data_IF_728500481413
#
_entry.id   IF_728500481413
#
_cell.length_a   1.000
_cell.length_b   1.000
_cell.length_c   1.000
_cell.angle_alpha   90.00
_cell.angle_beta   90.00
_cell.angle_gamma   90.00
#
_symmetry.space_group_name_H-M   'P 1'
#
loop_
_entity.id
_entity.type
_entity.pdbx_description
1 polymer ?
#
# COMPACT_ATOMS: atom_id res chain seq x y z
N UNK A 1 11.49 -2.49 -25.54
CA UNK A 1 9.74 -3.19 -25.04
C UNK A 1 9.07 -1.90 -24.10
N UNK A 2 7.10 -2.32 -24.05
CA UNK A 2 6.58 -1.36 -23.79
C UNK A 2 6.48 -1.94 -22.41
N UNK A 3 6.22 -0.70 -21.54
CA UNK A 3 6.56 -0.61 -20.10
C UNK A 3 5.10 -1.58 -19.43
N UNK A 4 5.42 -2.44 -18.31
CA UNK A 4 4.13 -2.92 -17.28
C UNK A 4 3.93 -1.76 -17.16
N UNK A 5 2.62 -1.86 -17.09
CA UNK A 5 1.26 -0.59 -16.14
C UNK A 5 0.11 -1.67 -15.50
N UNK A 6 0.73 -1.26 -14.13
CA UNK A 6 -0.46 -1.46 -12.96
C UNK A 6 -0.35 -0.76 -11.83
N UNK A 7 -1.27 -1.09 -10.75
CA UNK A 7 -1.71 -0.21 -9.74
C UNK A 7 -1.74 -0.88 -8.69
N UNK A 8 -0.88 -0.80 -7.34
CA UNK A 8 -1.06 -1.53 -5.87
C UNK A 8 -1.63 -0.81 -4.88
N UNK A 9 -2.38 -1.30 -4.08
CA UNK A 9 -2.89 -0.91 -2.87
C UNK A 9 -2.42 -1.17 -2.22
N UNK A 10 -2.05 -0.44 -0.98
CA UNK A 10 -1.50 -0.68 0.61
C UNK A 10 -2.73 -0.08 1.74
N UNK A 11 -1.82 -0.73 2.91
CA UNK A 11 -2.30 -0.20 4.27
C UNK A 11 -1.06 -0.59 5.00
N UNK A 12 -0.76 0.05 5.63
CA UNK A 12 1.06 0.00 6.59
C UNK A 12 0.55 -1.18 7.42
N UNK A 13 -0.80 -1.49 7.94
CA UNK A 13 -1.15 -2.61 9.08
C UNK A 13 -0.93 -4.00 8.49
N UNK A 14 -1.13 -4.11 6.80
CA UNK A 14 -1.51 -5.21 6.36
C UNK A 14 0.15 -6.21 6.14
N UNK A 15 0.39 -6.99 6.60
CA UNK A 15 2.07 -7.61 6.40
C UNK A 15 1.83 -8.22 5.11
N UNK A 16 0.52 -8.99 4.87
CA UNK A 16 0.72 -8.97 2.87
C UNK A 16 1.28 -8.34 2.13
N UNK A 17 0.44 -6.39 2.29
CA UNK A 17 0.37 -5.45 1.26
C UNK A 17 1.77 -4.96 1.72
N UNK A 18 2.71 -5.30 2.78
CA UNK A 18 3.84 -5.25 2.92
C UNK A 18 4.71 -6.13 1.94
N UNK A 19 4.80 -7.28 1.92
CA UNK A 19 5.21 -8.22 1.40
C UNK A 19 5.39 -7.70 -0.37
N UNK A 20 3.99 -7.46 -0.69
CA UNK A 20 4.01 -6.99 -2.15
C UNK A 20 4.45 -6.09 -2.36
N UNK A 21 4.23 -4.68 -1.96
CA UNK A 21 5.19 -3.40 -1.75
C UNK A 21 6.25 -3.32 -2.04
N UNK A 22 7.02 -4.26 -0.89
CA UNK A 22 8.15 -4.42 -1.08
C UNK A 22 9.37 -5.13 -2.24
N UNK A 23 8.39 -6.02 -2.76
CA UNK A 23 9.15 -6.74 -4.10
C UNK A 23 8.47 -5.56 -5.42
N UNK A 24 6.88 -4.91 -5.27
CA UNK A 24 7.65 -3.60 -6.17
C UNK A 24 8.49 -2.65 -6.15
N UNK A 25 8.63 -2.31 -4.93
CA UNK A 25 9.68 -0.93 -5.01
C UNK A 25 11.19 -1.83 -4.87
N UNK A 26 11.59 -2.91 -4.71
CA UNK A 26 12.69 -3.46 -5.14
C UNK A 26 13.26 -3.41 -6.23
N UNK A 27 11.84 -4.29 -7.43
CA UNK A 27 12.16 -3.65 -8.77
C UNK A 27 11.94 -2.52 -9.04
N UNK A 28 11.12 -1.68 -8.76
CA UNK A 28 11.78 -0.52 -9.46
C UNK A 28 13.14 0.46 -8.94
N UNK A 29 13.64 0.05 -7.97
CA UNK A 29 14.92 1.01 -7.40
C UNK A 29 16.05 -0.05 -8.70
N UNK A 30 15.96 -1.28 -8.65
CA UNK A 30 16.94 -1.99 -9.91
C UNK A 30 16.85 -1.80 -11.25
N UNK A 31 15.33 -0.84 -11.48
CA UNK A 31 15.05 -0.75 -12.90
C UNK A 31 14.40 -1.35 -13.88
N UNK A 32 13.32 -2.43 -12.98
CA UNK A 32 12.02 -2.63 -13.51
C UNK A 32 11.25 -1.77 -15.11
N UNK A 33 11.17 -2.12 -15.45
CA UNK A 33 10.53 -1.09 -16.76
C UNK A 33 8.94 -1.54 -16.67
N UNK A 34 8.72 -0.76 -15.26
CA UNK A 34 7.03 -0.71 -15.13
C UNK A 34 6.82 0.79 -14.63
N UNK A 35 5.45 1.04 -14.64
CA UNK A 35 4.81 2.32 -14.44
C UNK A 35 3.76 1.82 -13.55
N UNK A 36 3.80 2.12 -12.18
CA UNK A 36 3.37 1.50 -11.01
C UNK A 36 2.18 2.96 -10.13
N UNK A 37 1.70 2.80 -9.83
CA UNK A 37 0.73 4.17 -9.24
C UNK A 37 0.37 2.97 -7.91
N UNK A 38 0.18 3.44 -6.84
CA UNK A 38 0.25 3.09 -5.40
C UNK A 38 -0.93 3.59 -4.72
N UNK A 39 -1.95 3.36 -4.51
CA UNK A 39 -3.28 3.20 -4.11
C UNK A 39 -3.23 2.76 -2.67
N UNK A 40 -3.83 4.14 -1.85
CA UNK A 40 -3.93 4.16 -0.56
C UNK A 40 -5.57 3.36 -0.11
N UNK A 41 -5.56 2.19 0.98
CA UNK A 41 -6.85 1.38 1.34
C UNK A 41 -7.12 1.11 2.61
N UNK A 42 -8.05 1.60 3.31
CA UNK A 42 -8.31 1.67 4.35
C UNK A 42 -8.47 0.29 4.87
N UNK A 43 -8.01 -0.05 6.26
CA UNK A 43 -8.44 -1.21 6.76
C UNK A 43 -9.72 -0.76 7.56
N UNK A 44 -9.48 0.32 8.15
CA UNK A 44 -10.27 0.82 8.95
C UNK A 44 -11.59 0.79 8.70
N UNK A 45 -11.52 1.55 7.30
CA UNK A 45 -12.85 1.53 6.73
C UNK A 45 -13.47 0.16 6.68
N UNK A 46 -12.47 -0.98 6.05
CA UNK A 46 -13.25 -2.17 5.59
C UNK A 46 -13.61 -2.77 7.27
N UNK A 47 -13.12 -2.96 8.31
CA UNK A 47 -13.07 -3.30 9.76
C UNK A 47 -14.82 -2.39 10.21
N UNK A 48 -14.97 -0.92 9.73
CA UNK A 48 -16.25 -0.51 10.22
C UNK A 48 -17.43 -1.15 10.20
N UNK A 49 -18.25 -1.42 11.37
CA UNK A 49 -19.56 -2.58 11.09
C UNK A 49 -20.37 -1.74 10.72
N UNK A 50 -21.37 -2.37 10.17
CA UNK A 50 -22.87 -1.85 9.56
C UNK A 50 -23.57 -1.01 10.86
N UNK A 51 -24.00 0.21 10.35
CA UNK A 51 -24.21 1.37 10.83
C UNK A 51 -23.54 2.15 11.54
N UNK A 52 -22.14 2.13 11.44
CA UNK A 52 -21.26 2.62 12.16
C UNK A 52 -21.28 4.10 11.15
N UNK A 53 -20.77 5.45 11.72
CA UNK A 53 -20.30 6.34 10.21
C UNK A 53 -19.08 5.68 9.97
N UNK A 54 -19.24 5.97 8.63
CA UNK A 54 -17.43 5.98 7.54
C UNK A 54 -16.09 6.40 8.68
N UNK A 55 -15.14 5.55 8.66
CA UNK A 55 -14.03 5.92 9.34
C UNK A 55 -13.26 6.37 9.12
N UNK A 56 -13.66 8.01 8.72
CA UNK A 56 -13.41 9.04 7.76
C UNK A 56 -14.00 10.52 8.26
N UNK A 57 -15.31 9.93 8.67
CA UNK A 57 -16.40 10.65 9.44
C UNK A 57 -16.31 10.22 10.97
N UNK A 58 -15.81 9.60 11.71
CA UNK A 58 -15.73 9.00 13.20
C UNK A 58 -14.49 9.89 13.45
N UNK A 59 -14.14 10.78 14.64
CA UNK A 59 -12.98 11.78 15.22
C UNK A 59 -12.30 10.58 15.80
N UNK A 60 -12.62 9.04 16.59
CA UNK A 60 -12.56 8.35 17.08
C UNK A 60 -11.28 7.47 16.70
N UNK A 61 -11.30 7.62 14.76
CA UNK A 61 -10.67 6.71 13.94
C UNK A 61 -9.42 7.72 13.58
N UNK A 62 -9.39 9.07 13.85
CA UNK A 62 -8.09 10.28 13.47
C UNK A 62 -6.60 8.79 13.50
N UNK A 63 -6.60 9.11 14.58
CA UNK A 63 -5.38 7.98 14.32
C UNK A 63 -4.43 7.20 13.72
N UNK A 64 -5.95 6.18 13.68
CA UNK A 64 -5.92 4.67 12.45
C UNK A 64 -5.38 5.47 11.40
N UNK A 65 -6.07 7.02 11.02
CA UNK A 65 -5.90 7.02 9.76
C UNK A 65 -4.67 7.74 9.48
N UNK A 66 -4.13 8.07 10.60
CA UNK A 66 -2.98 9.35 10.62
C UNK A 66 -1.82 8.20 9.29
N UNK A 67 -1.28 7.65 9.65
CA UNK A 67 -0.24 6.64 8.63
C UNK A 67 -0.90 6.48 7.55
N UNK A 68 -1.46 6.66 6.79
CA UNK A 68 -2.23 6.52 5.19
C UNK A 68 -2.09 8.01 5.03
N UNK A 69 -2.52 9.00 5.54
CA UNK A 69 -2.51 10.80 5.34
C UNK A 69 -0.76 10.83 5.19
N UNK A 70 0.05 10.53 6.23
CA UNK A 70 1.22 10.78 5.74
C UNK A 70 1.90 10.00 4.54
N UNK A 71 1.94 9.10 4.32
CA UNK A 71 1.94 8.16 2.99
C UNK A 71 1.80 8.99 2.14
N UNK A 72 0.16 9.35 1.59
CA UNK A 72 -0.70 10.06 0.76
C UNK A 72 0.33 10.89 0.55
N UNK A 73 0.35 11.88 1.81
CA UNK A 73 1.00 13.26 1.42
C UNK A 73 2.98 13.20 0.81
N UNK A 74 3.48 12.27 1.19
CA UNK A 74 4.63 11.88 1.06
C UNK A 74 5.06 11.31 -0.65
N UNK A 75 3.40 10.38 -0.73
CA UNK A 75 3.41 9.81 -2.08
C UNK A 75 3.36 11.42 -3.17
N UNK A 76 2.83 12.06 -2.93
CA UNK A 76 2.15 13.02 -3.89
C UNK A 76 3.33 14.34 -3.94
N UNK A 77 3.48 14.95 -2.49
CA UNK A 77 4.49 16.01 -2.66
C UNK A 77 6.07 15.64 -2.96
N UNK A 78 6.49 14.85 -1.96
CA UNK A 78 8.01 14.28 -2.11
C UNK A 78 7.82 12.79 -2.91
N UNK A 79 7.98 12.62 -3.90
CA UNK A 79 7.94 11.26 -4.43
C UNK A 79 9.10 11.03 -5.07
N UNK A 80 10.19 11.34 -4.55
CA UNK A 80 11.64 10.96 -3.98
C UNK A 80 11.79 10.34 -3.24
N UNK A 81 11.08 10.24 -2.25
CA UNK A 81 11.16 10.08 -0.79
C UNK A 81 10.23 8.33 -0.40
N UNK A 82 9.33 8.77 -1.31
CA UNK A 82 8.02 8.25 -1.07
C UNK A 82 8.77 6.96 -0.64
N UNK A 83 9.10 6.18 -2.05
CA UNK A 83 9.79 4.64 -2.07
C UNK A 83 10.84 4.17 -0.49
N UNK A 84 11.41 5.13 0.02
CA UNK A 84 12.25 4.80 1.34
C UNK A 84 11.44 4.90 2.45
N UNK A 85 10.32 5.75 2.16
CA UNK A 85 9.31 5.93 3.47
C UNK A 85 8.67 4.75 3.37
N UNK A 86 7.83 4.80 1.97
CA UNK A 86 7.14 3.57 2.19
C UNK A 86 7.45 1.99 2.91
N UNK A 87 8.56 1.92 2.48
CA UNK A 87 9.12 0.19 3.00
C UNK A 87 9.78 0.31 4.17
N UNK A 88 10.39 1.66 4.66
CA UNK A 88 10.56 2.01 6.03
C UNK A 88 9.27 1.95 7.51
N UNK A 89 8.34 2.43 6.62
CA UNK A 89 7.25 2.13 7.79
C UNK A 89 6.59 1.09 7.38
N UNK A 90 6.39 0.22 7.13
CA UNK A 90 5.96 -1.22 6.86
C UNK A 90 6.86 -2.20 7.77
N UNK A 91 8.30 -1.56 7.73
CA UNK A 91 9.57 -2.30 8.57
C UNK A 91 9.30 -2.22 10.32
N UNK A 92 8.70 -0.70 10.09
CA UNK A 92 8.45 0.09 11.43
C UNK A 92 7.26 -0.70 12.48
N UNK A 93 6.18 -0.69 11.72
CA UNK A 93 5.47 -1.71 11.74
C UNK A 93 5.48 -2.83 12.22
N UNK A 94 6.05 -4.23 11.44
CA UNK A 94 5.98 -5.07 11.41
C UNK A 94 7.37 -5.88 12.02
N UNK A 95 8.40 -5.45 11.88
CA UNK A 95 9.14 -6.06 12.14
C UNK A 95 10.13 -5.56 13.75
N UNK A 96 9.59 -3.95 13.92
CA UNK A 96 10.11 -3.65 15.09
C UNK A 96 9.10 -3.32 16.14
N UNK A 97 7.56 -3.94 15.64
CA UNK A 97 6.12 -3.92 16.27
C UNK A 97 6.13 -2.12 17.00
N UNK A 98 6.29 -1.34 16.17
CA UNK A 98 5.47 -0.11 16.24
C UNK A 98 4.21 0.11 15.83
N UNK A 99 3.34 1.35 16.75
CA UNK A 99 2.60 1.64 16.73
C UNK A 99 2.03 2.67 15.99
N UNK A 100 1.87 2.64 14.65
CA UNK A 100 1.90 3.42 13.27
C UNK A 100 1.17 4.89 14.29
N UNK A 101 -0.08 4.67 14.91
CA UNK A 101 -1.36 5.74 15.48
C UNK A 101 -0.60 6.59 16.56
N UNK A 102 0.50 6.14 16.77
CA UNK A 102 1.55 6.97 17.68
C UNK A 102 2.06 8.25 17.01
N UNK A 103 1.82 9.79 16.72
CA UNK A 103 2.65 10.56 16.36
C UNK A 103 4.43 10.53 15.95
N UNK A 104 4.87 10.24 17.00
CA UNK A 104 6.43 10.03 17.47
C UNK A 104 6.93 9.34 16.88
N UNK A 105 6.09 8.21 16.34
CA UNK A 105 6.46 6.92 15.75
C UNK A 105 6.91 7.42 13.74
N UNK A 106 5.70 8.09 13.33
CA UNK A 106 5.37 8.68 12.16
C UNK A 106 6.69 9.90 12.14
N UNK A 107 6.36 10.59 13.32
CA UNK A 107 7.64 11.84 13.13
C UNK A 107 9.47 10.91 12.72
N UNK A 108 9.63 10.29 13.55
CA UNK A 108 10.80 9.62 13.57
C UNK A 108 11.03 8.99 12.39
N UNK A 109 10.22 8.19 11.64
CA UNK A 109 9.78 7.30 10.10
C UNK A 109 10.13 9.13 8.84
N UNK A 110 9.36 9.79 9.52
CA UNK A 110 9.27 10.99 8.25
C UNK A 110 10.82 11.50 8.36
N UNK A 111 11.72 11.93 9.46
CA UNK A 111 13.05 12.32 9.79
C UNK A 111 14.09 11.33 9.47
N UNK A 112 13.90 10.11 9.03
CA UNK A 112 14.41 9.35 8.62
C UNK A 112 14.50 9.23 7.29
N UNK A 113 14.07 9.22 6.46
CA UNK A 113 13.97 10.12 5.22
C UNK A 113 14.54 11.36 4.21
N UNK A 114 14.77 12.05 5.71
CA UNK A 114 15.28 13.89 5.22
C UNK A 114 14.02 14.83 5.39
N UNK A 115 12.98 13.84 5.67
CA UNK A 115 11.83 15.16 5.71
C UNK A 115 11.55 16.31 6.86
N UNK A 116 10.66 17.34 6.72
CA UNK A 116 10.22 17.64 7.81
C UNK A 116 8.68 17.47 8.45
N UNK A 117 8.80 17.17 9.55
CA UNK A 117 7.14 16.17 10.32
C UNK A 117 6.48 17.39 10.09
N UNK A 118 6.52 18.61 10.41
CA UNK A 118 5.80 19.77 10.69
C UNK A 118 5.04 20.05 8.94
N UNK A 119 6.20 20.00 8.09
CA UNK A 119 5.62 20.34 6.77
C UNK A 119 4.59 19.18 5.95
N UNK A 120 4.49 18.08 6.85
CA UNK A 120 3.61 16.68 6.35
C UNK A 120 2.40 17.06 7.06
N UNK A 121 2.63 17.66 8.69
CA UNK A 121 1.30 17.98 9.19
C UNK A 121 0.53 19.12 8.67
N UNK A 122 1.28 19.67 8.15
CA UNK A 122 0.60 20.92 7.75
C UNK A 122 -0.25 21.21 6.38
N UNK A 123 0.48 19.99 5.11
CA UNK A 123 -0.75 19.19 4.53
C UNK A 123 -2.23 18.48 4.92
N UNK A 124 -1.63 17.94 6.32
CA UNK A 124 -2.81 16.92 6.35
C UNK A 124 -3.81 17.42 7.08
N UNK A 125 -3.59 18.88 7.84
CA UNK A 125 -4.54 19.95 8.84
C UNK A 125 -5.10 20.70 6.95
N UNK A 126 -4.59 20.90 6.17
CA UNK A 126 -5.61 21.12 4.79
C UNK A 126 -7.19 20.43 4.59
N UNK A 127 -6.68 18.92 5.15
CA UNK A 127 -7.83 18.19 4.87
C UNK A 127 -7.46 17.44 4.04
N UNK A 128 -6.55 17.67 2.44
CA UNK A 128 -6.76 17.16 1.30
C UNK A 128 -6.80 15.61 1.14
N UNK A 129 -5.41 15.03 2.10
CA UNK A 129 -5.07 13.43 2.18
C UNK A 129 -6.14 12.80 2.98
N UNK A 130 -6.87 13.30 3.73
CA UNK A 130 -8.18 12.36 4.18
C UNK A 130 -9.14 12.36 2.94
N UNK A 131 -9.23 13.09 2.43
CA UNK A 131 -10.46 13.16 0.97
C UNK A 131 -9.48 11.85 0.04
N UNK A 132 -8.44 12.20 -0.36
CA UNK A 132 -7.73 11.70 -1.31
C UNK A 132 -8.02 9.93 -0.74
N UNK A 133 -7.61 9.85 0.69
CA UNK A 133 -7.90 8.26 0.92
C UNK A 133 -9.03 7.84 1.01
N UNK A 134 -9.95 8.60 1.45
CA UNK A 134 -11.23 8.57 1.09
C UNK A 134 -12.01 7.95 -0.48
N UNK A 135 -11.45 8.97 -1.30
CA UNK A 135 -11.64 9.00 -2.85
C UNK A 135 -10.93 7.59 -3.15
N UNK A 136 -9.37 7.46 -3.36
CA UNK A 136 -9.13 6.26 -3.76
C UNK A 136 -10.02 4.98 -3.17
N UNK A 137 -10.09 4.58 -1.67
CA UNK A 137 -10.71 3.43 -1.15
C UNK A 137 -12.13 2.96 -1.59
N UNK A 138 -13.27 5.10 -2.08
CA UNK A 138 -14.05 4.24 -2.50
C UNK A 138 -14.47 3.71 -3.79
N UNK A 139 -13.53 4.86 -4.75
CA UNK A 139 -13.27 4.43 -6.04
C UNK A 139 -12.79 3.08 -6.12
N UNK A 140 -12.33 2.15 -5.04
CA UNK A 140 -11.24 0.96 -5.46
C UNK A 140 -12.60 -0.31 -5.52
N UNK A 141 -13.03 0.11 -4.27
CA UNK A 141 -14.54 -0.79 -3.56
C UNK A 141 -15.72 -0.13 -5.15
N UNK A 142 -16.24 1.00 -4.98
CA UNK A 142 -17.19 0.71 -6.13
C UNK A 142 -16.68 0.38 -7.72
N UNK A 143 -15.53 0.63 -8.45
CA UNK A 143 -15.33 0.35 -9.61
C UNK A 143 -14.97 -1.49 -10.01
N UNK A 144 -14.55 -1.99 -8.52
CA UNK A 144 -13.99 -3.26 -8.61
C UNK A 144 -14.15 -4.21 -7.70
N UNK A 145 -15.08 -3.89 -6.71
CA UNK A 145 -15.11 -4.42 -5.38
C UNK A 145 -14.14 -4.83 -4.34
N UNK A 146 -13.18 -4.25 -4.49
CA UNK A 146 -12.17 -4.73 -3.35
C UNK A 146 -12.83 -4.62 -2.33
N UNK A 147 -12.05 -5.57 -1.10
CA UNK A 147 -12.50 -5.77 -0.13
C UNK A 147 -11.19 -6.06 0.99
N UNK A 148 -9.83 -5.72 0.26
CA UNK A 148 -8.95 -5.83 1.22
C UNK A 148 -7.61 -5.43 0.58
N UNK A 149 -6.20 -5.57 1.14
CA UNK A 149 -4.99 -5.39 0.85
C UNK A 149 -3.84 -6.75 0.70
N UNK A 150 -2.98 -6.96 -0.37
CA UNK A 150 -2.63 -5.82 -1.32
C UNK A 150 -3.53 -6.59 -2.30
N UNK A 151 -4.54 -5.56 -3.24
CA UNK A 151 -4.99 -5.98 -4.32
C UNK A 151 -4.05 -5.66 -5.76
N UNK A 152 -3.89 -6.13 -6.66
CA UNK A 152 -3.18 -5.75 -7.73
C UNK A 152 -4.24 -5.55 -8.89
N UNK A 153 -4.24 -3.90 -9.95
CA UNK A 153 -4.93 -3.88 -10.62
C UNK A 153 -4.21 -3.52 -11.99
N UNK A 154 -4.86 -3.88 -13.05
CA UNK A 154 -4.14 -4.12 -14.60
C UNK A 154 -4.95 -4.30 -15.64
N UNK A 155 -5.06 -3.89 -16.75
CA UNK A 155 -5.86 -3.58 -17.32
C UNK A 155 -7.43 -3.84 -17.64
N UNK A 156 -8.06 -3.18 -16.13
CA UNK A 156 -9.37 -2.94 -15.89
C UNK A 156 -10.09 -3.86 -15.36
N UNK A 157 -8.95 -5.30 -14.99
CA UNK A 157 -8.82 -6.03 -13.89
C UNK A 157 -8.41 -5.94 -12.62
N UNK A 158 -8.52 -6.58 -11.13
CA UNK A 158 -8.16 -6.10 -9.81
C UNK A 158 -7.98 -7.81 -9.21
N UNK A 159 -7.23 -8.08 -8.68
CA UNK A 159 -7.21 -9.12 -7.70
C UNK A 159 -6.77 -9.34 -6.74
N UNK A 160 -7.34 -9.98 -5.76
CA UNK A 160 -6.30 -10.00 -4.09
C UNK A 160 -5.13 -10.75 -4.18
N UNK A 161 -4.28 -10.62 -3.67
CA UNK A 161 -3.34 -11.39 -3.90
C UNK A 161 -2.59 -11.57 -2.40
N UNK A 162 -2.02 -12.64 -2.07
CA UNK A 162 -1.33 -13.25 -0.75
C UNK A 162 -0.02 -13.71 -1.77
N UNK A 163 1.41 -13.06 -1.31
CA UNK A 163 2.76 -13.38 -1.66
C UNK A 163 2.94 -13.87 -0.42
N UNK A 164 3.53 -15.26 -0.18
CA UNK A 164 4.00 -15.14 1.44
C UNK A 164 5.49 -15.30 2.04
N UNK A 165 6.00 -15.06 0.51
CA UNK A 165 7.87 -15.10 0.57
C UNK A 165 7.65 -13.77 0.55
N UNK A 166 8.47 -13.05 1.44
CA UNK A 166 8.90 -12.12 1.75
C UNK A 166 10.07 -11.59 0.52
N UNK A 167 10.45 -10.32 0.32
CA UNK A 167 11.44 -9.83 -0.32
C UNK A 167 12.91 -9.96 0.01
N UNK A 168 13.54 -10.98 0.03
CA UNK A 168 14.96 -11.04 0.31
C UNK A 168 15.98 -10.84 -0.13
N UNK A 169 16.23 -9.41 -0.60
CA UNK A 169 17.14 -8.45 -1.56
C UNK A 169 17.62 -8.96 -2.64
N UNK A 170 16.68 -10.10 -3.66
CA UNK A 170 17.21 -10.32 -4.71
C UNK A 170 16.12 -9.51 -5.44
N UNK A 171 16.42 -8.44 -6.43
CA UNK A 171 15.88 -7.92 -7.06
C UNK A 171 15.34 -8.99 -8.16
N UNK A 172 15.85 -9.44 -8.87
CA UNK A 172 15.30 -10.67 -10.08
C UNK A 172 14.42 -11.78 -9.48
N UNK A 173 14.86 -12.27 -7.96
CA UNK A 173 13.41 -12.85 -7.89
C UNK A 173 11.60 -11.83 -7.79
N UNK A 174 12.51 -10.51 -7.13
CA UNK A 174 11.18 -10.09 -6.63
C UNK A 174 10.54 -9.45 -8.22
N UNK A 175 10.90 -9.20 -9.35
CA UNK A 175 10.58 -9.09 -10.58
C UNK A 175 9.85 -9.91 -11.42
N UNK A 176 10.49 -11.41 -10.97
CA UNK A 176 9.74 -12.22 -11.40
C UNK A 176 8.25 -12.45 -10.63
N UNK A 177 8.84 -12.34 -9.71
CA UNK A 177 7.31 -12.53 -8.49
C UNK A 177 5.60 -11.66 -9.10
N UNK A 178 6.02 -10.35 -9.45
CA UNK A 178 5.14 -9.35 -9.95
C UNK A 178 4.98 -9.52 -11.11
N UNK A 179 5.81 -10.17 -11.97
CA UNK A 179 5.56 -10.08 -13.34
C UNK A 179 4.53 -11.13 -13.43
N UNK A 180 4.91 -12.37 -12.73
CA UNK A 180 3.68 -13.17 -12.76
C UNK A 180 2.59 -13.47 -12.60
N UNK A 181 2.44 -12.31 -11.27
CA UNK A 181 0.87 -11.81 -10.73
C UNK A 181 0.72 -11.22 -11.32
N UNK A 182 1.20 -10.01 -12.18
CA UNK A 182 0.93 -9.24 -12.95
C UNK A 182 0.09 -9.74 -14.42
N UNK A 183 0.51 -10.80 -15.26
CA UNK A 183 0.60 -11.68 -16.04
C UNK A 183 -0.59 -12.48 -15.99
N UNK A 184 -0.66 -12.86 -14.77
CA UNK A 184 -1.83 -13.95 -14.41
C UNK A 184 -3.12 -13.14 -14.36
N UNK A 185 -3.50 -12.35 -13.76
CA UNK A 185 -4.24 -11.36 -13.42
C UNK A 185 -4.91 -10.62 -15.13
N UNK A 186 -3.58 -9.91 -16.02
CA UNK A 186 -3.85 -9.94 -17.28
C UNK A 186 -4.68 -10.36 -17.98
N UNK A 187 -3.51 -11.76 -18.27
CA UNK A 187 -4.05 -12.85 -19.08
C UNK A 187 -5.04 -14.52 -19.06
N UNK A 188 -4.70 -14.23 -17.87
CA UNK A 188 -5.94 -15.36 -17.11
C UNK A 188 -6.63 -15.43 -15.73
N UNK A 189 -7.97 -14.48 -16.19
CA UNK A 189 -8.53 -13.92 -15.66
C UNK A 189 -9.89 -15.11 -15.31
N UNK A 190 -9.66 -15.89 -15.51
CA UNK A 190 -10.57 -17.49 -15.73
C UNK A 190 -9.97 -18.14 -14.25
N UNK A 191 -8.35 -18.05 -13.46
CA UNK A 191 -8.42 -18.38 -12.66
C UNK A 191 -8.71 -17.39 -11.30
N UNK A 192 -9.50 -17.71 -10.59
CA UNK A 192 -9.96 -17.17 -9.50
C UNK A 192 -9.23 -17.15 -8.16
N UNK A 193 -9.13 -19.13 -8.06
CA UNK A 193 -8.07 -18.92 -6.99
C UNK A 193 -7.46 -19.82 -7.11
N UNK A 194 -6.11 -19.76 -7.00
CA UNK A 194 -4.75 -20.30 -6.86
C UNK A 194 -4.47 -21.07 -5.19
N UNK A 195 -4.49 -21.84 -4.70
CA UNK A 195 -4.29 -21.84 -2.94
C UNK A 195 -3.75 -22.91 -2.81
N UNK A 196 -1.73 -22.89 -2.63
CA UNK A 196 -1.12 -24.09 -2.03
C UNK A 196 -1.74 -24.75 -0.78
N UNK A 197 -1.91 -25.86 -0.87
CA UNK A 197 -2.33 -26.60 0.34
C UNK A 197 -1.19 -26.64 2.07
N UNK A 198 -0.07 -26.76 1.32
CA UNK A 198 0.83 -26.31 2.26
C UNK A 198 2.13 -25.31 2.08
N UNK A 199 2.35 -24.44 2.82
CA UNK A 199 3.08 -23.39 2.44
C UNK A 199 4.57 -23.67 2.89
N UNK A 200 5.51 -23.46 1.86
CA UNK A 200 7.04 -23.61 2.26
C UNK A 200 7.42 -22.86 2.72
N UNK A 201 8.25 -23.03 4.10
CA UNK A 201 9.12 -22.16 4.84
C UNK A 201 10.12 -21.72 4.15
#
# INVERSE_FOLDING_TARGET
MESLKFDVNWDYRCPFARIINEHVVIGLQHGANWQVNFIPFSLTEVHTEEGEPPSWEDPSKTDELLAGQVGIVIKDKYPSEFWQFHVLLFSMRHDQGKDLRKKEVLDDAIEQVGLDPQAIYDEIALGWPLEEYRREHEGSVAKYSVFGVPTIFVDGKAAFVRLMKRADGNPKASVEYIEKIVDSIANHPEINELKHTTISN
#
